data_IF_834967684812
#
_entry.id   IF_834967684812
#
_cell.length_a   1.000
_cell.length_b   1.000
_cell.length_c   1.000
_cell.angle_alpha   90.00
_cell.angle_beta   90.00
_cell.angle_gamma   90.00
#
_symmetry.space_group_name_H-M   'P 1'
#
loop_
_entity.id
_entity.type
_entity.pdbx_description
1 polymer ?
#
# COMPACT_ATOMS: atom_id res chain seq x y z
N UNK A 1 0.20 -18.31 -23.54
CA UNK A 1 1.70 -17.61 -23.69
C UNK A 1 2.34 -18.63 -23.65
N UNK A 2 2.93 -18.94 -21.95
CA UNK A 2 3.63 -20.04 -21.26
C UNK A 2 3.69 -21.20 -22.34
N UNK A 3 2.60 -21.68 -22.31
CA UNK A 3 3.22 -23.34 -23.31
C UNK A 3 3.35 -23.17 -24.80
N UNK A 4 2.80 -22.02 -24.80
CA UNK A 4 3.98 -22.07 -26.98
C UNK A 4 5.36 -21.96 -25.99
N UNK A 5 5.47 -20.39 -25.42
CA UNK A 5 6.93 -20.27 -25.04
C UNK A 5 7.82 -21.73 -24.36
N UNK A 6 7.55 -22.42 -23.87
CA UNK A 6 7.64 -23.97 -23.27
C UNK A 6 8.24 -24.76 -24.36
N UNK A 7 7.22 -25.04 -25.41
CA UNK A 7 7.78 -25.40 -26.37
C UNK A 7 8.15 -24.87 -27.59
N UNK A 8 8.45 -23.14 -27.75
CA UNK A 8 9.27 -22.86 -27.87
C UNK A 8 11.21 -23.02 -27.80
N UNK A 9 11.28 -23.47 -26.11
CA UNK A 9 12.35 -23.31 -25.38
C UNK A 9 13.02 -25.09 -25.88
N UNK A 10 11.90 -26.09 -25.89
CA UNK A 10 12.31 -26.85 -26.31
C UNK A 10 13.08 -27.28 -28.03
N UNK A 11 12.39 -26.20 -28.74
CA UNK A 11 13.32 -26.24 -29.77
C UNK A 11 14.70 -25.04 -29.61
N UNK A 12 14.72 -24.34 -29.07
CA UNK A 12 16.29 -23.73 -28.94
C UNK A 12 15.29 -22.78 -27.48
N UNK A 13 16.44 -23.23 -26.64
CA UNK A 13 16.19 -22.52 -25.11
C UNK A 13 17.14 -21.26 -25.10
N UNK A 14 18.21 -21.22 -25.91
CA UNK A 14 19.05 -19.78 -25.87
C UNK A 14 18.36 -18.60 -26.77
N UNK A 15 17.57 -18.65 -27.22
CA UNK A 15 16.34 -18.08 -27.62
C UNK A 15 15.23 -17.48 -27.27
N UNK A 16 14.41 -18.61 -26.47
CA UNK A 16 12.93 -17.71 -26.07
C UNK A 16 13.23 -18.12 -24.33
N UNK A 17 14.45 -19.04 -23.71
CA UNK A 17 14.48 -18.83 -22.16
C UNK A 17 14.20 -17.62 -21.80
N UNK A 18 14.78 -16.69 -22.13
CA UNK A 18 14.23 -15.00 -21.30
C UNK A 18 12.75 -14.65 -21.63
N UNK A 19 12.29 -15.20 -22.56
CA UNK A 19 10.52 -14.69 -23.26
C UNK A 19 10.02 -15.88 -21.83
N UNK A 20 10.58 -16.66 -21.56
CA UNK A 20 9.77 -17.94 -20.67
C UNK A 20 9.80 -17.72 -19.41
N UNK A 21 11.31 -16.83 -18.95
CA UNK A 21 11.09 -15.98 -17.78
C UNK A 21 10.42 -14.70 -17.33
N UNK A 22 10.38 -13.94 -18.34
CA UNK A 22 9.47 -12.93 -18.36
C UNK A 22 7.71 -13.32 -18.12
N UNK A 23 7.36 -14.04 -18.94
CA UNK A 23 6.22 -15.25 -19.15
C UNK A 23 5.60 -15.25 -17.59
N UNK A 24 6.82 -16.15 -16.62
CA UNK A 24 6.74 -16.47 -15.50
C UNK A 24 6.67 -15.28 -14.56
N UNK A 25 7.33 -14.54 -14.84
CA UNK A 25 7.27 -13.32 -13.59
C UNK A 25 5.81 -12.56 -13.98
N UNK A 26 5.37 -12.12 -15.02
CA UNK A 26 3.90 -11.72 -15.25
C UNK A 26 3.04 -12.58 -14.92
N UNK A 27 3.24 -13.81 -14.93
CA UNK A 27 2.05 -14.62 -14.18
C UNK A 27 2.48 -14.92 -12.46
N UNK A 28 3.43 -14.61 -12.69
CA UNK A 28 3.19 -14.58 -11.11
C UNK A 28 2.87 -13.14 -10.41
N UNK A 29 2.77 -12.22 -10.74
CA UNK A 29 2.11 -11.06 -10.51
C UNK A 29 0.49 -10.81 -10.40
N UNK A 30 0.48 -11.45 -11.98
CA UNK A 30 -1.07 -12.23 -12.34
C UNK A 30 -1.69 -12.88 -10.94
N UNK A 31 -0.76 -13.69 -10.82
CA UNK A 31 -1.58 -14.57 -9.68
C UNK A 31 -1.59 -14.00 -8.25
N UNK A 32 -0.40 -13.10 -7.85
CA UNK A 32 -0.58 -12.52 -6.89
C UNK A 32 -1.59 -11.50 -6.51
N UNK A 33 -1.77 -10.90 -7.59
CA UNK A 33 -2.84 -10.06 -7.73
C UNK A 33 -4.20 -10.23 -7.11
N UNK A 34 -4.81 -11.35 -7.89
CA UNK A 34 -5.39 -12.68 -7.81
C UNK A 34 -5.35 -13.59 -6.50
N UNK A 35 -4.96 -13.30 -5.38
CA UNK A 35 -4.76 -13.52 -4.28
C UNK A 35 -4.30 -15.21 -4.44
N UNK A 36 -3.80 -15.74 -5.32
CA UNK A 36 -3.13 -16.94 -5.76
C UNK A 36 -1.74 -17.31 -5.15
N UNK A 37 -1.36 -17.82 -3.91
CA UNK A 37 -0.13 -17.20 -3.12
C UNK A 37 0.57 -18.34 -3.67
N UNK A 38 -0.03 -19.79 -4.19
CA UNK A 38 0.75 -20.80 -4.16
C UNK A 38 1.54 -21.05 -5.74
N UNK A 39 0.41 -20.38 -6.42
CA UNK A 39 0.78 -20.43 -7.97
C UNK A 39 1.46 -19.32 -8.40
N UNK A 40 1.52 -17.98 -7.34
CA UNK A 40 2.71 -16.87 -7.24
C UNK A 40 3.82 -17.12 -7.13
N UNK A 41 4.28 -17.60 -5.84
CA UNK A 41 5.18 -18.30 -5.84
C UNK A 41 6.07 -19.16 -6.65
N UNK A 42 5.25 -20.16 -7.12
CA UNK A 42 5.91 -21.10 -8.10
C UNK A 42 6.81 -20.68 -8.83
N UNK A 43 5.22 -19.29 -10.16
CA UNK A 43 6.02 -18.44 -11.31
C UNK A 43 7.35 -17.78 -11.04
N UNK A 44 6.82 -17.05 -9.58
CA UNK A 44 8.44 -15.94 -9.66
C UNK A 44 9.62 -17.22 -9.42
N UNK A 45 9.56 -18.10 -8.56
CA UNK A 45 10.70 -18.69 -8.81
C UNK A 45 10.91 -19.80 -9.59
N UNK A 46 9.96 -20.12 -11.02
CA UNK A 46 10.83 -20.63 -11.95
C UNK A 46 11.20 -19.46 -13.06
N UNK A 47 10.97 -18.62 -13.18
CA UNK A 47 11.73 -16.87 -13.67
C UNK A 47 13.10 -16.94 -12.80
N UNK A 48 13.04 -16.81 -11.77
CA UNK A 48 14.16 -16.93 -10.90
C UNK A 48 15.54 -17.67 -11.41
N UNK A 49 15.09 -19.07 -11.50
CA UNK A 49 15.55 -20.08 -11.94
C UNK A 49 16.12 -19.96 -13.21
N UNK A 50 15.00 -19.80 -14.28
CA UNK A 50 15.78 -19.60 -15.40
C UNK A 50 16.57 -18.44 -15.70
N UNK A 51 16.81 -17.30 -15.04
CA UNK A 51 17.57 -16.38 -15.04
C UNK A 51 18.55 -16.56 -14.36
N UNK A 52 18.71 -17.18 -13.44
CA UNK A 52 19.88 -17.75 -12.69
C UNK A 52 21.03 -18.32 -13.83
N UNK A 53 20.26 -19.06 -14.64
CA UNK A 53 20.76 -19.66 -15.85
C UNK A 53 21.32 -19.12 -16.71
N UNK A 54 20.73 -18.10 -16.92
CA UNK A 54 21.17 -16.99 -18.14
C UNK A 54 22.37 -16.21 -17.66
N UNK A 55 22.35 -15.89 -16.70
CA UNK A 55 23.36 -15.08 -15.94
C UNK A 55 24.47 -16.11 -16.21
N UNK A 56 24.60 -17.33 -15.53
CA UNK A 56 25.91 -17.72 -15.64
C UNK A 56 25.98 -17.85 -17.09
N UNK A 57 25.49 -17.73 -18.35
CA UNK A 57 26.29 -17.82 -19.78
C UNK A 57 26.46 -16.40 -19.71
N UNK A 58 25.44 -15.38 -19.69
CA UNK A 58 26.07 -13.81 -19.79
C UNK A 58 25.68 -12.94 -18.76
N UNK A 59 26.29 -12.85 -17.78
CA UNK A 59 25.75 -11.98 -16.78
C UNK A 59 25.51 -10.77 -17.00
N UNK A 60 26.21 -9.58 -18.21
CA UNK A 60 25.81 -8.75 -18.15
C UNK A 60 24.65 -8.40 -18.89
N UNK A 61 24.21 -9.17 -19.98
CA UNK A 61 22.57 -9.49 -19.91
C UNK A 61 21.21 -9.65 -19.17
N UNK A 62 21.71 -10.77 -18.28
CA UNK A 62 20.75 -11.30 -17.80
C UNK A 62 20.80 -10.82 -15.81
N UNK A 63 21.63 -10.00 -15.50
CA UNK A 63 21.76 -9.67 -14.39
C UNK A 63 20.61 -8.50 -13.80
N UNK A 64 19.85 -7.56 -14.92
CA UNK A 64 19.06 -6.26 -14.59
C UNK A 64 18.10 -7.43 -14.42
N UNK A 65 17.76 -8.23 -15.49
CA UNK A 65 16.30 -9.10 -15.41
C UNK A 65 16.14 -9.52 -13.98
N UNK A 66 17.35 -10.67 -13.49
CA UNK A 66 17.51 -11.26 -12.29
C UNK A 66 17.32 -10.37 -10.92
N UNK A 67 17.65 -9.05 -10.91
CA UNK A 67 17.92 -8.11 -9.67
C UNK A 67 15.82 -7.87 -9.63
N UNK A 68 15.45 -7.67 -11.28
CA UNK A 68 13.71 -7.31 -11.02
C UNK A 68 13.00 -8.16 -10.53
N UNK A 69 13.62 -9.71 -11.14
CA UNK A 69 12.80 -10.92 -10.63
C UNK A 69 12.73 -11.06 -8.84
N UNK A 70 14.09 -10.96 -8.32
CA UNK A 70 14.02 -11.13 -6.83
C UNK A 70 13.47 -9.62 -6.05
N UNK A 71 13.90 -7.92 -6.91
CA UNK A 71 12.61 -7.53 -6.10
C UNK A 71 11.43 -7.84 -6.25
N UNK A 72 10.81 -8.28 -7.25
CA UNK A 72 9.19 -8.89 -7.37
C UNK A 72 9.29 -10.13 -6.21
N UNK A 73 9.81 -11.01 -6.08
CA UNK A 73 9.31 -12.02 -5.18
C UNK A 73 9.89 -11.38 -3.74
N UNK A 74 10.82 -10.82 -3.44
CA UNK A 74 11.27 -10.12 -2.67
C UNK A 74 9.31 -9.02 -1.59
N UNK A 75 9.04 -8.39 -2.44
CA UNK A 75 7.04 -8.02 -2.63
C UNK A 75 6.21 -8.77 -2.46
N UNK A 76 6.72 -9.87 -3.26
CA UNK A 76 5.59 -10.93 -3.15
C UNK A 76 5.66 -12.10 -1.53
N UNK A 77 7.03 -11.96 -1.03
CA UNK A 77 6.86 -12.86 0.23
C UNK A 77 6.81 -11.77 1.86
N UNK A 78 7.35 -10.24 1.42
CA UNK A 78 6.67 -9.60 2.44
C UNK A 78 5.40 -9.49 2.45
N UNK A 79 4.06 -9.55 1.46
CA UNK A 79 2.50 -9.36 1.65
C UNK A 79 2.49 -10.95 1.99
N UNK A 80 3.24 -11.84 1.57
CA UNK A 80 2.79 -13.17 2.43
C UNK A 80 3.37 -12.99 4.18
N UNK A 81 3.44 -11.90 4.81
CA UNK A 81 3.81 -11.78 6.10
C UNK A 81 5.19 -12.89 5.83
N UNK A 82 6.45 -13.18 5.13
CA UNK A 82 7.43 -14.29 5.11
C UNK A 82 8.26 -12.92 5.19
N UNK A 83 8.84 -12.66 5.95
CA UNK A 83 9.91 -11.19 6.78
C UNK A 83 11.14 -11.76 6.02
N UNK A 84 12.34 -13.02 6.34
CA UNK A 84 12.88 -14.22 6.21
C UNK A 84 13.13 -13.74 4.52
N UNK A 85 11.96 -15.02 4.00
CA UNK A 85 12.68 -14.96 2.38
C UNK A 85 12.55 -13.30 1.55
N UNK A 86 11.74 -12.81 2.66
CA UNK A 86 11.69 -10.58 1.43
C UNK A 86 12.92 -10.28 1.22
N UNK A 87 13.21 -10.12 2.93
CA UNK A 87 14.64 -9.42 3.77
C UNK A 87 15.92 -9.89 1.96
N UNK A 88 15.83 -11.45 2.09
CA UNK A 88 16.97 -12.01 1.57
C UNK A 88 16.66 -11.60 0.06
N UNK A 89 15.79 -12.02 -0.61
CA UNK A 89 15.11 -11.37 -2.16
C UNK A 89 15.34 -9.84 -1.76
N UNK A 90 14.89 -8.82 -1.24
CA UNK A 90 15.59 -8.08 -1.69
C UNK A 90 17.17 -7.32 -1.37
N UNK A 91 17.48 -7.71 -0.67
CA UNK A 91 18.97 -7.86 -0.21
C UNK A 91 19.78 -8.32 -1.87
N UNK A 92 19.43 -9.65 -2.02
CA UNK A 92 20.29 -10.01 -3.55
C UNK A 92 19.52 -9.30 -4.69
N UNK A 93 18.94 -8.22 -4.63
CA UNK A 93 18.53 -7.54 -5.45
C UNK A 93 19.01 -6.41 -5.86
N UNK A 94 19.21 -5.92 -4.66
CA UNK A 94 20.20 -4.52 -4.26
C UNK A 94 21.80 -5.33 -4.70
N UNK A 95 22.55 -6.25 -4.19
CA UNK A 95 23.51 -6.43 -4.67
C UNK A 95 23.71 -6.22 -6.14
N UNK A 96 23.03 -7.11 -7.08
CA UNK A 96 23.30 -7.18 -8.11
C UNK A 96 23.35 -5.86 -8.85
N UNK A 97 22.48 -4.82 -8.96
CA UNK A 97 22.58 -3.61 -8.77
C UNK A 97 23.01 -2.13 -8.63
N UNK A 98 23.79 -2.71 -7.52
CA UNK A 98 24.77 -2.35 -6.91
C UNK A 98 26.26 -2.56 -7.95
N UNK A 99 26.12 -3.56 -8.13
CA UNK A 99 27.67 -4.36 -8.88
C UNK A 99 27.16 -3.69 -10.57
N UNK A 100 25.87 -3.67 -10.87
CA UNK A 100 25.52 -3.16 -12.01
C UNK A 100 26.11 -1.58 -12.27
N UNK A 101 25.36 -0.89 -11.05
CA UNK A 101 25.58 0.73 -11.07
C UNK A 101 27.06 1.05 -10.76
N UNK A 102 28.25 0.26 -10.72
CA UNK A 102 29.91 0.60 -10.77
C UNK A 102 30.34 -0.19 -12.33
N UNK A 103 29.73 -0.35 -13.13
CA UNK A 103 29.83 -1.04 -14.53
C UNK A 103 28.78 0.44 -15.18
N UNK A 104 27.81 0.36 -15.09
CA UNK A 104 27.38 1.91 -15.57
C UNK A 104 26.28 2.56 -14.57
N UNK A 105 26.69 3.55 -13.84
CA UNK A 105 25.90 4.58 -13.47
C UNK A 105 24.53 5.00 -13.90
N UNK A 106 24.96 5.50 -15.21
CA UNK A 106 23.51 6.07 -15.89
C UNK A 106 22.22 5.00 -16.41
N UNK A 107 23.02 4.09 -16.16
CA UNK A 107 21.78 3.11 -16.53
C UNK A 107 20.67 2.15 -15.57
N UNK A 108 21.63 2.09 -14.74
CA UNK A 108 20.98 1.40 -13.26
C UNK A 108 21.06 2.03 -12.21
N UNK A 109 21.32 3.18 -12.00
CA UNK A 109 21.10 4.00 -10.63
C UNK A 109 19.46 4.39 -10.36
N UNK A 110 18.71 4.32 -11.67
CA UNK A 110 17.28 4.67 -11.53
C UNK A 110 17.07 3.34 -10.45
N UNK A 111 17.38 2.13 -11.17
CA UNK A 111 16.74 0.99 -10.27
C UNK A 111 17.17 0.68 -9.50
N UNK A 112 18.59 1.15 -8.91
CA UNK A 112 19.36 0.53 -7.59
C UNK A 112 18.54 1.51 -6.57
N UNK A 113 17.96 2.62 -6.85
CA UNK A 113 17.52 3.64 -6.45
C UNK A 113 16.10 3.31 -5.65
N UNK A 114 15.35 2.56 -6.83
CA UNK A 114 13.62 2.05 -6.50
C UNK A 114 13.86 0.79 -5.74
N UNK A 115 14.93 -0.10 -5.68
CA UNK A 115 15.79 -1.39 -4.98
C UNK A 115 15.53 -0.95 -3.59
N UNK A 116 16.17 0.36 -3.62
CA UNK A 116 16.73 0.97 -2.02
C UNK A 116 15.05 1.73 -1.79
N UNK A 117 14.52 2.06 -2.18
CA UNK A 117 12.88 2.79 -1.27
C UNK A 117 12.14 1.56 -1.24
N UNK A 118 12.53 0.41 -2.00
CA UNK A 118 11.49 -0.61 -1.86
C UNK A 118 12.07 -1.98 -0.38
N UNK A 119 13.51 -1.49 -0.06
CA UNK A 119 13.55 -2.17 0.76
C UNK A 119 13.32 -1.13 2.11
N UNK A 120 13.23 -0.14 1.62
CA UNK A 120 13.22 1.08 2.93
C UNK A 120 11.77 0.82 3.44
N UNK A 121 10.60 0.75 2.72
CA UNK A 121 9.41 0.19 2.54
C UNK A 121 9.17 -1.13 3.87
N UNK A 122 9.89 -2.45 3.13
CA UNK A 122 9.67 -3.35 3.88
C UNK A 122 10.56 -3.76 5.27
N UNK A 123 11.82 -2.86 5.38
CA UNK A 123 12.54 -2.25 6.85
C UNK A 123 11.38 -1.47 8.35
N UNK A 124 10.64 -1.05 7.21
CA UNK A 124 9.95 0.02 8.07
C UNK A 124 8.31 -0.73 8.51
N UNK A 125 7.92 -1.53 7.49
CA UNK A 125 6.54 -2.22 8.03
C UNK A 125 6.84 -3.58 9.04
N UNK A 126 8.68 -3.61 9.34
CA UNK A 126 9.09 -4.74 10.07
C UNK A 126 9.31 -3.96 10.98
N UNK A 127 9.14 -2.51 11.58
CA UNK A 127 9.63 -1.66 13.04
C UNK A 127 11.59 -1.65 12.96
N UNK A 128 11.96 -1.80 11.72
CA UNK A 128 13.56 -1.72 11.93
C UNK A 128 14.11 -0.16 11.07
N UNK A 129 13.72 0.72 12.11
CA UNK A 129 13.62 2.12 11.61
C UNK A 129 14.41 2.71 11.24
N UNK A 130 16.08 2.31 11.54
CA UNK A 130 17.08 2.84 10.92
C UNK A 130 17.69 2.09 9.74
N UNK A 131 17.22 0.58 9.61
CA UNK A 131 17.89 0.18 8.45
C UNK A 131 16.88 0.89 7.56
N UNK A 132 15.67 1.51 7.69
CA UNK A 132 14.18 2.13 6.91
C UNK A 132 15.24 3.47 6.32
N UNK A 133 15.48 4.18 7.51
CA UNK A 133 15.72 5.31 7.37
C UNK A 133 17.01 5.28 6.09
N UNK A 134 18.24 4.54 6.20
CA UNK A 134 19.22 4.48 5.42
C UNK A 134 18.94 3.86 4.05
N UNK A 135 17.93 3.15 3.96
CA UNK A 135 17.56 2.56 2.51
C UNK A 135 16.68 3.90 1.97
N UNK A 136 15.66 4.47 2.62
CA UNK A 136 15.20 6.08 2.45
C UNK A 136 16.20 6.73 2.07
N UNK A 137 17.01 7.16 2.46
CA UNK A 137 18.00 8.56 2.65
C UNK A 137 19.01 7.98 1.30
N UNK A 138 19.79 6.85 1.18
CA UNK A 138 20.42 6.38 -0.30
C UNK A 138 19.53 6.40 -1.45
N UNK A 139 18.00 5.90 -1.53
CA UNK A 139 17.25 6.20 -2.74
C UNK A 139 16.67 7.40 -2.90
N UNK A 140 16.90 8.71 -2.22
CA UNK A 140 16.97 9.90 -2.51
C UNK A 140 17.94 10.32 -2.62
N UNK A 141 19.02 10.56 -2.34
CA UNK A 141 20.26 10.77 -2.62
C UNK A 141 20.47 10.37 -4.19
N UNK A 142 20.39 9.41 -4.63
CA UNK A 142 20.56 8.93 -5.87
C UNK A 142 19.71 9.54 -6.58
N UNK A 143 18.19 9.26 -6.78
CA UNK A 143 17.02 9.76 -7.45
C UNK A 143 17.40 11.63 -7.70
N UNK A 144 17.87 12.35 -6.16
CA UNK A 144 18.04 13.89 -6.16
C UNK A 144 18.59 14.31 -7.37
N UNK A 145 19.94 13.60 -7.76
CA UNK A 145 20.97 13.54 -8.73
C UNK A 145 20.47 13.27 -10.15
N UNK A 146 19.70 12.48 -10.21
CA UNK A 146 18.86 11.76 -11.29
C UNK A 146 18.18 12.75 -11.60
N UNK A 147 17.29 13.87 -10.83
CA UNK A 147 16.27 14.64 -11.07
C UNK A 147 16.97 15.95 -11.28
N UNK A 148 18.35 16.23 -11.39
CA UNK A 148 18.86 17.20 -11.21
C UNK A 148 19.31 17.52 -12.75
N UNK A 149 19.90 16.13 -13.41
CA UNK A 149 19.82 16.12 -14.50
C UNK A 149 18.86 15.68 -15.61
N UNK A 150 17.62 15.23 -15.44
CA UNK A 150 16.33 15.29 -16.11
C UNK A 150 15.03 15.14 -15.19
N UNK A 151 14.45 16.30 -14.77
CA UNK A 151 13.79 16.46 -13.45
C UNK A 151 12.32 15.75 -14.44
N UNK A 152 11.62 15.81 -15.55
CA UNK A 152 10.90 15.02 -16.15
C UNK A 152 11.08 13.86 -16.05
N UNK A 153 11.86 12.50 -15.81
CA UNK A 153 11.99 11.29 -15.95
C UNK A 153 12.13 11.06 -14.59
N UNK A 154 12.32 12.14 -13.57
CA UNK A 154 12.68 11.55 -12.18
C UNK A 154 12.45 12.00 -10.61
N UNK A 155 11.76 13.16 -11.31
CA UNK A 155 10.71 14.20 -10.38
C UNK A 155 9.84 12.97 -9.54
N UNK A 156 8.80 12.48 -10.41
CA UNK A 156 8.16 11.86 -9.79
C UNK A 156 8.11 10.49 -9.02
N UNK A 157 9.34 9.91 -8.93
CA UNK A 157 10.06 8.99 -7.89
C UNK A 157 10.66 9.72 -7.01
N UNK A 158 11.25 11.06 -7.49
CA UNK A 158 11.49 11.61 -6.04
C UNK A 158 10.81 12.10 -4.91
N UNK A 159 9.75 12.62 -6.01
CA UNK A 159 8.47 12.65 -4.58
C UNK A 159 7.34 11.87 -3.70
N UNK A 160 7.70 10.34 -5.14
CA UNK A 160 6.82 9.46 -3.98
C UNK A 160 8.15 8.41 -2.85
N UNK A 161 9.57 8.42 -2.98
CA UNK A 161 10.36 8.95 -2.05
C UNK A 161 10.56 9.81 -0.99
N UNK A 162 10.18 10.71 -1.21
CA UNK A 162 9.79 11.80 0.02
C UNK A 162 8.91 11.48 0.64
N UNK A 163 7.45 11.37 0.14
CA UNK A 163 6.41 10.75 1.11
C UNK A 163 6.82 9.31 1.84
N UNK A 164 7.30 8.58 1.61
CA UNK A 164 7.35 7.42 2.37
C UNK A 164 8.50 8.02 3.26
N UNK A 165 9.91 8.61 2.83
CA UNK A 165 10.17 8.91 4.38
C UNK A 165 9.27 9.55 4.84
N UNK A 166 8.55 10.67 4.58
CA UNK A 166 7.73 11.90 5.10
C UNK A 166 7.05 10.82 6.69
N UNK A 167 6.49 9.36 6.12
CA UNK A 167 5.85 8.67 6.65
C UNK A 167 6.67 8.37 7.80
N UNK A 168 7.54 7.41 7.41
CA UNK A 168 8.77 7.21 8.44
C UNK A 168 9.09 7.83 9.75
N UNK A 169 9.54 9.48 9.34
CA UNK A 169 9.80 10.49 9.94
C UNK A 169 8.85 10.82 11.13
N UNK A 170 7.19 10.56 10.68
CA UNK A 170 6.18 10.66 11.33
C UNK A 170 6.22 10.01 12.09
N UNK A 171 6.26 8.69 12.12
CA UNK A 171 6.29 7.08 13.12
C UNK A 171 7.35 7.52 14.25
N UNK A 172 8.22 7.97 13.55
CA UNK A 172 9.45 8.47 14.38
C UNK A 172 9.40 9.53 15.57
N UNK A 173 8.20 10.38 15.11
CA UNK A 173 8.15 11.55 16.17
C UNK A 173 8.80 13.05 15.59
N UNK A 174 9.88 12.77 14.58
CA UNK A 174 10.41 13.24 13.92
C UNK A 174 9.71 14.69 12.93
N UNK A 175 8.66 15.21 13.78
CA UNK A 175 7.99 16.27 13.08
C UNK A 175 8.43 16.84 12.19
N UNK A 176 9.87 17.88 12.62
CA UNK A 176 10.14 18.93 11.23
C UNK A 176 10.44 18.42 10.17
N UNK A 177 11.43 17.25 10.06
CA UNK A 177 11.66 16.30 8.99
C UNK A 177 10.03 15.76 8.01
N UNK A 178 9.56 14.99 9.06
CA UNK A 178 8.45 15.22 8.42
C UNK A 178 7.62 15.59 7.43
N UNK A 179 7.35 16.99 8.19
CA UNK A 179 6.85 17.97 7.33
C UNK A 179 7.65 18.60 5.94
N UNK A 180 8.91 18.64 6.15
CA UNK A 180 9.38 19.13 5.49
C UNK A 180 9.40 17.84 3.57
N UNK A 181 9.84 16.70 4.01
CA UNK A 181 9.42 15.66 2.85
C UNK A 181 8.11 15.89 2.25
N UNK A 182 7.22 15.70 3.19
CA UNK A 182 5.83 15.68 2.80
C UNK A 182 5.75 16.91 1.92
N UNK A 183 5.90 18.29 2.44
CA UNK A 183 6.24 19.59 1.41
C UNK A 183 6.70 19.50 0.61
N UNK A 184 8.23 18.82 0.48
CA UNK A 184 9.21 18.44 -0.96
C UNK A 184 7.95 17.77 -1.66
N UNK A 185 7.52 16.68 -1.59
CA UNK A 185 6.88 15.76 -2.45
C UNK A 185 6.10 16.63 -3.18
N UNK A 186 4.75 17.62 -2.25
CA UNK A 186 3.90 17.85 -2.96
C UNK A 186 4.49 19.47 -3.90
N UNK A 187 5.27 20.01 -3.75
CA UNK A 187 5.87 20.49 -4.27
C UNK A 187 6.30 20.43 -5.58
N UNK A 188 6.35 19.11 -5.78
CA UNK A 188 7.11 18.31 -7.16
C UNK A 188 6.02 17.98 -7.91
N UNK A 189 5.25 17.35 -6.70
CA UNK A 189 3.84 17.19 -7.78
C UNK A 189 2.86 18.31 -8.01
N UNK A 190 2.75 19.22 -7.74
CA UNK A 190 2.69 20.28 -8.46
C UNK A 190 2.56 21.09 -9.59
N UNK A 191 3.92 20.79 -9.36
CA UNK A 191 4.71 21.45 -10.58
C UNK A 191 4.40 20.24 -11.88
N UNK A 192 4.37 19.06 -11.57
CA UNK A 192 4.17 18.28 -12.62
C UNK A 192 2.85 17.72 -12.76
N UNK A 193 1.69 18.00 -12.03
CA UNK A 193 0.05 18.22 -12.03
C UNK A 193 0.15 19.76 -13.37
N UNK A 194 0.43 20.92 -13.40
CA UNK A 194 0.77 21.71 -14.19
C UNK A 194 0.86 21.45 -15.85
N UNK A 195 1.77 20.40 -15.89
CA UNK A 195 2.47 20.07 -16.83
C UNK A 195 1.38 18.95 -17.34
N UNK A 196 1.08 17.90 -16.76
CA UNK A 196 -0.23 16.80 -17.06
C UNK A 196 -0.83 15.99 -15.78
N UNK A 197 -1.75 17.03 -15.65
CA UNK A 197 -2.53 16.16 -14.76
C UNK A 197 -2.95 15.60 -14.75
N UNK A 198 -3.37 14.74 -16.07
CA UNK A 198 -3.58 13.42 -15.69
C UNK A 198 -2.90 12.13 -15.34
N UNK A 199 -2.16 12.62 -15.55
CA UNK A 199 -0.57 11.16 -15.04
C UNK A 199 -0.31 12.14 -13.95
N UNK A 200 -0.80 13.09 -12.80
CA UNK A 200 -0.03 13.51 -11.84
C UNK A 200 -1.02 13.99 -10.78
N UNK A 201 -2.09 14.01 -11.01
CA UNK A 201 -3.38 14.04 -10.22
C UNK A 201 -3.13 13.20 -9.07
N UNK A 202 -3.32 11.96 -8.97
CA UNK A 202 -3.70 10.89 -8.77
C UNK A 202 -2.46 10.76 -7.26
N UNK A 203 -1.03 11.04 -7.60
CA UNK A 203 -0.45 11.21 -6.63
C UNK A 203 -0.25 12.32 -5.78
N UNK A 204 -0.44 13.55 -6.78
CA UNK A 204 -0.89 14.80 -5.58
C UNK A 204 -1.65 14.58 -4.73
N UNK A 205 -2.81 14.36 -5.06
CA UNK A 205 -4.38 13.63 -4.31
C UNK A 205 -3.53 12.44 -2.86
N UNK A 206 -2.95 11.70 -3.33
CA UNK A 206 -2.04 11.22 -2.11
C UNK A 206 -0.96 11.90 -1.31
N UNK A 207 -0.31 12.52 -1.77
CA UNK A 207 0.48 13.23 -1.20
C UNK A 207 -0.54 14.59 -0.12
N UNK A 208 -1.70 15.13 -0.66
CA UNK A 208 -2.48 15.76 0.74
C UNK A 208 -2.74 15.18 1.43
N UNK A 209 -3.04 13.98 0.63
CA UNK A 209 -4.33 13.25 1.92
C UNK A 209 -2.90 12.66 3.32
N UNK A 210 -1.73 12.49 3.04
CA UNK A 210 -0.74 11.77 3.95
C UNK A 210 0.11 13.52 4.33
N UNK A 211 -0.13 14.66 4.04
CA UNK A 211 0.01 15.52 4.99
C UNK A 211 -1.39 16.33 5.47
N UNK A 212 -2.11 15.49 5.28
CA UNK A 212 -3.85 15.66 5.89
C UNK A 212 -3.63 14.81 7.33
N UNK A 213 -3.51 13.76 7.13
CA UNK A 213 -2.82 12.44 8.30
C UNK A 213 -1.95 13.13 9.09
N UNK A 214 -0.73 13.59 8.65
CA UNK A 214 0.16 14.01 9.68
C UNK A 214 0.04 15.77 10.29
N UNK A 215 -0.55 16.38 9.62
CA UNK A 215 -0.96 17.58 10.30
C UNK A 215 -2.11 17.06 11.53
N UNK A 216 -3.27 16.37 11.17
CA UNK A 216 -4.44 15.91 12.35
C UNK A 216 -3.38 15.20 13.10
N UNK A 217 -2.58 14.23 13.39
CA UNK A 217 -1.90 13.64 14.37
C UNK A 217 -1.00 14.73 15.33
N UNK A 218 -0.73 15.67 14.56
CA UNK A 218 0.33 17.06 15.36
C UNK A 218 -0.29 17.98 16.02
N UNK A 219 -1.86 18.16 15.76
CA UNK A 219 -2.23 19.07 16.64
C UNK A 219 -2.61 20.28 15.34
N UNK A 220 -2.81 20.17 14.38
CA UNK A 220 -2.89 21.47 13.55
C UNK A 220 -3.77 20.69 12.69
N UNK A 221 -4.89 21.52 13.23
CA UNK A 221 -6.41 21.10 12.36
C UNK A 221 -7.08 21.56 11.40
N UNK A 222 -6.20 23.08 11.37
CA UNK A 222 -6.51 24.23 9.84
C UNK A 222 -6.08 23.51 8.65
N UNK A 223 -4.56 23.63 8.85
CA UNK A 223 -3.38 22.40 7.72
C UNK A 223 -4.30 21.13 7.52
N UNK A 224 -4.42 20.20 8.32
CA UNK A 224 -5.02 19.21 8.16
C UNK A 224 -6.42 19.21 7.36
N UNK A 225 -7.69 19.81 7.79
CA UNK A 225 -8.66 20.27 6.66
C UNK A 225 -8.32 20.40 5.21
N UNK A 226 -7.28 21.93 5.48
CA UNK A 226 -6.76 22.45 3.75
C UNK A 226 -6.54 21.58 2.78
N UNK A 227 -5.46 20.41 3.58
CA UNK A 227 -5.31 19.42 3.14
C UNK A 227 -6.09 17.85 2.40
N UNK A 228 -6.81 17.59 3.80
CA UNK A 228 -7.91 16.65 3.41
C UNK A 228 -9.02 17.40 1.88
N UNK A 229 -9.48 18.01 2.17
CA UNK A 229 -10.32 18.88 1.39
C UNK A 229 -9.73 19.40 -0.13
N UNK A 230 -8.01 19.13 -0.41
CA UNK A 230 -7.82 19.78 -1.34
C UNK A 230 -7.45 18.09 -1.97
N UNK A 231 -6.71 16.96 -1.39
CA UNK A 231 -7.07 15.73 -1.86
C UNK A 231 -8.27 15.20 -2.01
N UNK A 232 -9.60 15.64 -1.49
CA UNK A 232 -10.95 15.22 -1.93
C UNK A 232 -10.96 16.02 -3.01
N UNK A 233 -11.03 17.16 -3.87
CA UNK A 233 -11.33 17.87 -4.74
C UNK A 233 -10.70 17.40 -6.07
N UNK A 234 -9.45 17.18 -5.95
CA UNK A 234 -9.00 16.18 -6.66
C UNK A 234 -9.18 14.72 -7.28
N UNK A 235 -9.82 14.11 -6.18
CA UNK A 235 -10.16 12.48 -6.51
C UNK A 235 -11.90 12.95 -6.89
N UNK A 236 -12.64 13.14 -6.28
CA UNK A 236 -13.87 13.72 -6.86
C UNK A 236 -13.69 14.09 -8.83
N UNK A 237 -13.03 14.76 -9.14
CA UNK A 237 -12.53 15.22 -10.41
C UNK A 237 -12.04 13.83 -11.25
N UNK A 238 -11.32 12.83 -10.60
CA UNK A 238 -10.75 11.89 -11.41
C UNK A 238 -11.75 11.07 -11.29
N UNK A 239 -12.87 10.59 -9.80
CA UNK A 239 -14.04 10.05 -10.06
C UNK A 239 -14.93 10.20 -11.36
N UNK A 240 -15.52 11.44 -11.63
CA UNK A 240 -15.76 11.81 -12.59
C UNK A 240 -14.97 10.86 -14.03
N UNK A 241 -14.03 11.49 -14.28
CA UNK A 241 -13.45 10.53 -14.96
C UNK A 241 -13.41 9.30 -15.23
N UNK A 242 -13.22 8.78 -14.38
CA UNK A 242 -12.71 7.64 -14.28
C UNK A 242 -13.44 6.43 -12.69
N UNK A 243 -14.09 6.10 -12.76
CA UNK A 243 -15.35 6.10 -11.62
C UNK A 243 -14.25 4.57 -11.01
N UNK A 244 -14.45 3.54 -12.14
CA UNK A 244 -14.14 2.42 -11.58
C UNK A 244 -12.68 2.52 -11.39
N UNK A 245 -11.61 3.12 -11.17
CA UNK A 245 -10.15 3.19 -10.85
C UNK A 245 -9.62 4.33 -9.60
N UNK A 246 -10.95 5.16 -9.39
CA UNK A 246 -10.91 6.54 -8.45
C UNK A 246 -11.71 5.98 -7.03
N UNK A 247 -12.96 5.14 -7.67
CA UNK A 247 -13.89 5.29 -6.35
C UNK A 247 -13.11 4.47 -4.95
N UNK A 248 -12.38 3.47 -4.58
CA UNK A 248 -11.79 3.26 -3.84
C UNK A 248 -10.75 3.84 -3.18
N UNK A 249 -10.05 5.03 -3.64
CA UNK A 249 -9.45 6.00 -3.15
C UNK A 249 -9.93 7.31 -2.64
N UNK A 250 -11.55 7.62 -3.00
CA UNK A 250 -12.00 8.93 -2.73
C UNK A 250 -13.04 8.12 -1.56
N UNK A 251 -13.12 6.99 -1.37
CA UNK A 251 -13.29 6.35 -0.06
C UNK A 251 -12.75 6.58 0.53
N UNK A 252 -11.31 6.51 0.49
CA UNK A 252 -10.19 6.10 1.78
C UNK A 252 -10.51 7.84 2.25
N UNK A 253 -10.24 9.00 1.31
CA UNK A 253 -10.06 10.29 1.52
C UNK A 253 -11.50 10.52 2.44
N UNK A 254 -12.59 9.87 2.19
CA UNK A 254 -13.94 10.25 2.81
C UNK A 254 -13.85 9.69 4.19
N UNK A 255 -13.15 8.47 4.24
CA UNK A 255 -12.84 8.10 5.99
C UNK A 255 -12.30 8.99 6.74
N UNK A 256 -11.14 9.38 5.80
CA UNK A 256 -10.20 9.94 6.64
C UNK A 256 -10.74 11.62 7.33
N UNK A 257 -10.91 11.90 6.31
CA UNK A 257 -12.38 13.43 6.74
C UNK A 257 -13.08 13.11 7.89
N UNK A 258 -13.80 11.48 7.86
CA UNK A 258 -14.95 11.23 8.58
C UNK A 258 -14.00 11.10 10.09
N UNK A 259 -13.08 11.20 10.01
CA UNK A 259 -12.34 10.83 11.27
C UNK A 259 -11.88 12.44 12.05
N UNK A 260 -11.46 12.66 11.21
CA UNK A 260 -11.15 13.97 11.49
C UNK A 260 -11.97 14.93 12.18
N UNK A 261 -12.68 15.25 11.32
CA UNK A 261 -13.92 15.93 11.73
C UNK A 261 -14.95 15.05 12.98
N UNK A 262 -14.37 14.15 13.31
CA UNK A 262 -15.37 13.74 14.79
C UNK A 262 -14.21 13.99 15.62
N UNK A 263 -12.91 14.11 15.55
CA UNK A 263 -11.93 14.62 16.50
C UNK A 263 -12.20 15.90 16.37
N UNK A 264 -12.76 17.10 15.49
CA UNK A 264 -12.86 18.26 15.81
C UNK A 264 -14.34 18.46 16.07
N UNK A 265 -15.14 17.46 16.83
CA UNK A 265 -16.39 17.39 17.57
C UNK A 265 -17.19 18.42 16.36
N UNK A 266 -17.39 17.79 15.21
CA UNK A 266 -18.23 18.47 14.25
C UNK A 266 -18.79 17.22 13.62
N UNK A 267 -19.97 16.98 14.16
CA UNK A 267 -20.55 15.41 14.14
C UNK A 267 -21.18 15.34 12.59
N UNK A 268 -21.69 16.81 11.82
CA UNK A 268 -22.27 16.15 10.97
C UNK A 268 -22.10 16.62 9.79
N UNK A 269 -20.38 16.81 9.84
CA UNK A 269 -19.49 16.63 8.65
C UNK A 269 -19.09 15.48 8.83
N UNK A 270 -18.53 14.46 10.04
CA UNK A 270 -18.23 13.31 10.01
C UNK A 270 -18.99 12.27 9.69
N UNK A 271 -20.48 12.48 9.78
CA UNK A 271 -21.48 11.66 9.41
C UNK A 271 -21.43 11.72 7.76
N UNK A 272 -21.31 12.85 7.14
CA UNK A 272 -21.43 12.46 5.84
C UNK A 272 -20.65 12.19 5.16
N UNK A 273 -19.11 12.72 5.69
CA UNK A 273 -18.09 11.34 5.08
C UNK A 273 -17.47 10.39 5.28
N UNK A 274 -17.80 9.14 6.26
CA UNK A 274 -18.43 8.04 6.52
C UNK A 274 -19.28 7.55 6.04
N UNK A 275 -20.83 7.96 6.08
CA UNK A 275 -21.82 7.50 4.71
C UNK A 275 -21.37 7.75 3.30
N UNK A 276 -20.83 8.60 3.36
CA UNK A 276 -20.08 8.62 1.69
C UNK A 276 -19.48 7.71 1.22
N UNK A 277 -18.20 7.07 2.36
CA UNK A 277 -16.83 6.05 1.87
C UNK A 277 -17.81 5.17 2.21
N UNK A 278 -19.02 4.73 3.28
CA UNK A 278 -19.58 3.32 3.34
C UNK A 278 -20.48 3.39 2.02
N UNK A 279 -21.27 3.91 1.53
CA UNK A 279 -21.74 3.96 0.22
C UNK A 279 -21.06 3.38 -1.05
N UNK A 280 -20.07 4.20 -1.15
CA UNK A 280 -18.69 3.97 -2.11
C UNK A 280 -18.41 2.23 -2.10
N UNK A 281 -18.07 1.58 -0.94
CA UNK A 281 -17.84 0.69 -0.38
C UNK A 281 -18.43 -0.45 -0.85
N UNK A 282 -19.83 0.01 -0.47
CA UNK A 282 -21.20 -0.79 -0.51
C UNK A 282 -21.27 -1.49 -2.43
N UNK A 283 -20.38 -0.68 -3.22
CA UNK A 283 -21.19 -0.15 -4.13
C UNK A 283 -19.90 -1.24 -5.10
N UNK A 284 -18.75 -1.35 -4.20
CA UNK A 284 -17.31 -1.88 -5.07
C UNK A 284 -17.60 -2.82 -4.50
N UNK A 285 -18.02 -3.13 -3.83
CA UNK A 285 -18.49 -5.13 -2.89
C UNK A 285 -19.11 -5.80 -3.57
N UNK A 286 -20.18 -4.80 -4.44
CA UNK A 286 -20.82 -5.75 -5.30
C UNK A 286 -20.34 -6.14 -6.99
N UNK A 287 -19.58 -5.23 -6.61
CA UNK A 287 -18.33 -5.39 -8.49
C UNK A 287 -17.45 -6.44 -7.95
N UNK A 288 -16.66 -6.58 -6.96
CA UNK A 288 -15.51 -7.07 -6.26
C UNK A 288 -15.31 -7.23 -5.13
N UNK A 289 -16.20 -8.22 -4.40
CA UNK A 289 -15.91 -8.67 -3.11
C UNK A 289 -14.75 -8.76 -2.38
N UNK A 290 -13.88 -9.74 -3.28
CA UNK A 290 -12.96 -10.03 -2.69
C UNK A 290 -11.38 -9.11 -2.35
N UNK A 291 -11.83 -7.94 -2.97
CA UNK A 291 -10.98 -6.85 -3.07
C UNK A 291 -11.73 -5.68 -2.06
N UNK A 292 -13.16 -5.38 -1.89
CA UNK A 292 -13.16 -4.75 -0.95
C UNK A 292 -13.74 -4.58 0.26
N UNK A 293 -14.14 -5.35 0.54
CA UNK A 293 -15.20 -6.68 1.86
C UNK A 293 -14.16 -5.76 2.88
N UNK A 294 -12.70 -5.99 2.97
CA UNK A 294 -11.83 -5.80 3.89
C UNK A 294 -11.72 -4.01 4.60
N UNK A 295 -11.98 -3.21 3.07
CA UNK A 295 -12.53 -1.88 3.44
C UNK A 295 -14.04 -1.13 3.90
N UNK A 296 -14.89 -2.00 3.56
CA UNK A 296 -16.03 -1.64 3.79
C UNK A 296 -16.42 -2.10 5.39
N UNK A 297 -15.78 -3.18 5.72
CA UNK A 297 -15.96 -3.60 7.09
C UNK A 297 -14.76 -2.77 8.18
N UNK A 298 -14.00 -1.86 7.82
CA UNK A 298 -13.24 -0.88 8.10
C UNK A 298 -13.85 0.46 8.51
N UNK A 299 -14.11 0.58 7.28
CA UNK A 299 -15.77 1.75 7.26
C UNK A 299 -16.32 1.47 8.09
N UNK A 300 -17.38 0.41 8.32
CA UNK A 300 -18.63 0.43 9.27
C UNK A 300 -17.59 0.06 10.56
N UNK A 301 -16.59 -0.40 11.09
CA UNK A 301 -16.05 -0.20 11.99
C UNK A 301 -16.15 1.22 12.41
N UNK A 302 -15.41 2.02 11.69
CA UNK A 302 -15.29 3.86 11.88
C UNK A 302 -16.82 4.53 12.34
N UNK A 303 -17.53 4.16 11.48
CA UNK A 303 -18.94 4.58 11.93
C UNK A 303 -19.32 4.16 13.11
N UNK A 304 -19.32 2.86 13.57
CA UNK A 304 -19.72 2.32 14.57
C UNK A 304 -19.31 3.18 16.33
N UNK A 305 -17.51 3.23 15.75
CA UNK A 305 -16.60 4.03 16.94
C UNK A 305 -17.73 5.37 16.85
N UNK A 306 -18.05 6.21 15.84
CA UNK A 306 -18.54 7.58 15.77
C UNK A 306 -19.80 7.27 16.55
N UNK A 307 -20.73 6.94 15.64
CA UNK A 307 -21.88 6.29 16.46
C UNK A 307 -22.29 6.62 17.94
N UNK A 308 -21.65 5.49 18.77
CA UNK A 308 -21.10 5.47 19.98
C UNK A 308 -20.47 6.58 21.03
N UNK A 309 -19.92 7.14 20.34
CA UNK A 309 -19.71 8.56 20.53
C UNK A 309 -20.57 9.87 20.55
N UNK A 310 -21.54 9.54 19.37
CA UNK A 310 -22.72 10.42 19.69
C UNK A 310 -23.74 9.63 20.44
N UNK A 311 -23.70 8.72 21.42
CA UNK A 311 -25.12 8.61 21.94
C UNK A 311 -26.09 7.54 21.01
N UNK A 312 -25.33 7.29 19.97
CA UNK A 312 -26.72 6.69 18.98
C UNK A 312 -26.43 4.90 18.88
N UNK A 313 -26.95 4.16 20.07
CA UNK A 313 -26.03 2.91 20.27
C UNK A 313 -27.13 1.82 19.21
N UNK A 314 -28.06 2.18 18.53
CA UNK A 314 -28.67 1.18 17.88
C UNK A 314 -27.73 1.12 16.49
N UNK A 315 -27.21 2.50 16.12
CA UNK A 315 -26.55 2.98 14.59
C UNK A 315 -25.38 1.75 14.84
N UNK A 316 -25.09 2.32 16.01
CA UNK A 316 -23.19 1.77 16.44
C UNK A 316 -23.12 -0.02 16.62
N UNK A 317 -24.28 -0.29 17.20
CA UNK A 317 -24.27 -1.77 17.37
C UNK A 317 -24.52 -2.87 15.83
N UNK A 318 -25.34 -1.72 14.96
CA UNK A 318 -25.72 -2.51 13.66
C UNK A 318 -24.00 -2.50 12.79
N UNK A 319 -23.48 -1.31 12.68
CA UNK A 319 -22.59 -1.40 12.27
C UNK A 319 -21.28 -1.91 12.66
N UNK A 320 -21.03 -2.75 13.84
CA UNK A 320 -20.07 -3.17 14.65
C UNK A 320 -19.99 -4.92 13.88
N UNK A 321 -22.24 -4.44 13.58
CA UNK A 321 -21.85 -6.54 13.87
C UNK A 321 -21.96 -6.25 12.01
N UNK A 322 -22.24 -5.30 11.44
CA UNK A 322 -22.08 -5.60 9.97
C UNK A 322 -20.25 -5.66 9.46
N UNK A 323 -19.68 -4.96 10.09
CA UNK A 323 -18.06 -5.07 10.01
C UNK A 323 -17.78 -6.78 10.42
N UNK A 324 -18.49 -6.81 11.60
CA UNK A 324 -17.71 -8.51 12.03
C UNK A 324 -18.49 -9.47 11.38
N UNK A 325 -19.84 -9.61 10.91
CA UNK A 325 -20.47 -10.46 9.32
C UNK A 325 -19.00 -10.59 8.53
N UNK A 326 -18.50 -9.48 7.83
CA UNK A 326 -17.67 -9.50 6.36
C UNK A 326 -16.52 -9.82 7.17
N UNK A 327 -15.98 -9.76 8.34
CA UNK A 327 -14.62 -10.01 8.44
C UNK A 327 -14.46 -11.48 9.24
N UNK A 328 -15.99 -12.57 9.20
CA UNK A 328 -15.95 -13.41 9.46
C UNK A 328 -15.89 -14.58 8.32
N UNK A 329 -16.92 -13.88 7.20
CA UNK A 329 -16.18 -14.74 5.72
C UNK A 329 -15.11 -14.31 5.38
N UNK A 330 -14.31 -13.30 5.54
CA UNK A 330 -12.97 -13.02 5.31
C UNK A 330 -12.17 -14.37 5.58
N UNK A 331 -12.23 -14.32 7.17
CA UNK A 331 -11.42 -15.83 7.73
C UNK A 331 -11.83 -16.89 7.28
N UNK A 332 -13.07 -17.61 6.80
CA UNK A 332 -13.37 -18.30 5.96
C UNK A 332 -12.54 -18.74 4.73
N UNK A 333 -12.17 -17.56 4.24
CA UNK A 333 -11.29 -17.63 2.90
C UNK A 333 -9.69 -18.03 3.18
N UNK A 334 -9.11 -16.87 4.62
CA UNK A 334 -8.14 -16.81 4.53
C UNK A 334 -7.89 -16.61 6.00
N UNK A 335 -7.87 -17.64 6.77
CA UNK A 335 -7.73 -17.17 8.39
C UNK A 335 -6.48 -16.38 8.86
N UNK A 336 -5.41 -16.84 8.36
CA UNK A 336 -4.02 -16.30 8.33
C UNK A 336 -3.88 -14.75 8.63
N UNK A 337 -4.61 -14.19 7.47
CA UNK A 337 -4.61 -12.78 7.13
C UNK A 337 -5.73 -11.82 8.04
N UNK A 338 -7.01 -13.25 7.81
CA UNK A 338 -8.06 -11.47 9.17
C UNK A 338 -8.38 -12.39 10.28
N UNK A 339 -7.90 -13.47 10.58
CA UNK A 339 -8.08 -13.41 12.12
C UNK A 339 -7.54 -12.68 13.08
N UNK A 340 -6.76 -11.80 12.82
CA UNK A 340 -6.45 -10.62 13.95
C UNK A 340 -7.59 -9.70 13.64
N UNK A 341 -7.84 -9.13 12.32
CA UNK A 341 -9.42 -8.08 12.34
C UNK A 341 -10.68 -8.53 12.62
N UNK A 342 -10.83 -10.22 12.79
CA UNK A 342 -12.07 -10.86 13.46
C UNK A 342 -12.11 -10.46 14.72
N UNK A 343 -10.86 -10.67 15.65
CA UNK A 343 -10.31 -10.34 16.67
C UNK A 343 -10.67 -9.18 17.02
N UNK A 344 -10.22 -8.38 16.69
CA UNK A 344 -10.33 -6.86 16.87
C UNK A 344 -11.41 -6.41 16.96
N UNK A 345 -12.37 -7.22 16.21
CA UNK A 345 -14.33 -6.29 15.76
C UNK A 345 -14.51 -7.04 16.80
N UNK A 346 -14.28 -8.12 17.37
CA UNK A 346 -15.29 -9.08 18.66
C UNK A 346 -14.48 -7.79 20.33
N UNK A 347 -13.41 -7.62 19.85
CA UNK A 347 -12.54 -6.95 21.41
C UNK A 347 -13.57 -5.27 21.06
N UNK A 348 -14.01 -4.79 20.07
CA UNK A 348 -15.04 -3.35 19.85
C UNK A 348 -16.45 -4.17 20.53
N UNK A 349 -16.94 -5.09 19.92
CA UNK A 349 -17.97 -5.13 20.36
C UNK A 349 -18.07 -5.26 21.59
N UNK A 350 -17.66 -6.20 22.13
CA UNK A 350 -17.32 -6.22 23.65
C UNK A 350 -17.03 -5.22 24.11
N UNK A 351 -16.28 -4.38 24.01
CA UNK A 351 -16.57 -2.82 25.10
C UNK A 351 -17.55 -1.99 24.21
N UNK A 352 -18.22 -2.53 23.90
CA UNK A 352 -19.57 -1.69 23.28
C UNK A 352 -20.57 -2.40 24.10
N UNK A 353 -20.80 -3.42 24.55
CA UNK A 353 -21.89 -4.28 24.74
C UNK A 353 -21.42 -3.91 26.47
N UNK A 354 -20.51 -4.13 26.69
CA UNK A 354 -19.81 -3.28 28.50
C UNK A 354 -19.93 -2.01 29.11
N UNK A 355 -19.89 -0.99 27.86
CA UNK A 355 -20.37 0.33 27.69
C UNK A 355 -21.95 0.48 28.16
N UNK A 356 -22.90 -0.61 27.82
CA UNK A 356 -24.05 -0.63 27.71
C UNK A 356 -24.67 -1.60 28.84
N UNK A 357 -23.30 -1.55 29.58
CA UNK A 357 -24.26 -2.56 30.83
C UNK A 357 -24.41 -4.11 30.73
N UNK A 358 -24.17 -4.53 29.43
CA UNK A 358 -24.68 -5.74 28.88
C UNK A 358 -23.43 -6.91 28.95
N UNK A 359 -23.15 -7.26 30.28
CA UNK A 359 -22.16 -7.88 30.49
C UNK A 359 -22.05 -9.71 29.84
N UNK A 360 -23.23 -9.99 29.71
CA UNK A 360 -23.49 -11.45 29.09
C UNK A 360 -22.79 -11.46 27.83
N UNK A 361 -23.43 -10.44 27.21
CA UNK A 361 -22.88 -10.25 25.53
C UNK A 361 -21.81 -9.69 25.47
N UNK A 362 -21.02 -8.77 26.47
CA UNK A 362 -19.62 -8.39 26.51
C UNK A 362 -18.61 -9.64 26.68
N UNK A 363 -18.85 -10.25 27.50
CA UNK A 363 -18.34 -11.69 27.78
C UNK A 363 -18.09 -12.57 26.87
N UNK A 364 -19.31 -12.58 26.26
CA UNK A 364 -19.20 -13.66 24.85
C UNK A 364 -18.51 -13.30 23.69
N UNK A 365 -18.28 -11.58 23.64
CA UNK A 365 -17.46 -11.15 22.65
C UNK A 365 -16.09 -11.68 22.91
N UNK A 366 -15.84 -11.26 23.88
CA UNK A 366 -14.14 -11.34 24.68
C UNK A 366 -13.31 -12.74 24.33
N UNK A 367 -14.40 -13.51 24.53
CA UNK A 367 -14.11 -14.54 24.91
C UNK A 367 -14.38 -15.43 23.47
N UNK A 368 -15.14 -15.03 22.67
CA UNK A 368 -14.61 -15.23 20.87
C UNK A 368 -13.74 -14.55 20.74
N UNK A 369 -13.24 -13.57 20.79
CA UNK A 369 -11.78 -13.20 20.80
C UNK A 369 -10.90 -14.03 21.44
N UNK A 370 -11.13 -14.52 21.84
CA UNK A 370 -9.59 -15.20 22.64
C UNK A 370 -9.58 -16.20 22.26
N UNK A 371 -10.53 -17.13 21.43
CA UNK A 371 -10.54 -18.37 21.12
C UNK A 371 -10.00 -18.45 19.84
N UNK A 372 -9.58 -17.29 18.86
CA UNK A 372 -8.89 -16.96 17.52
C UNK A 372 -7.43 -17.17 18.14
#
# INVERSE_FOLDING_TARGET
AIEIRKRLVEKNADAYEPDLADSYGAAGVFYHEQGQSDKAEKYYLDAIEIYKRLVEKNADAYEPDLAMSYNNAGAFYDDQNQPDKAEKYYLAAIEIRERLVEKNAAAYEPDLAASYNNAGIFYDNQGKRDKAEKYYLDAIEIQKRLAEKNAAAYEPDLAAFYNNAGALYSDQGQSDKAEKYYLDAIEIYERLVEKNADAYEPYLAKSYNNAGVFYKDHGQPEKAEKYYLAAIGIRERLVEKNADAYEPYIADSYNNAGLFYAKQNQPEKAEKYYLAAIEIYERLVKKNADAYEQDLAGSYNNAGVFYKKQGQPIKAEKYYLDAMEIYKRLVERNPEAYEPDLAGSYIIAGLFYKDQGQSDKAEKYYLAAIEI
#
